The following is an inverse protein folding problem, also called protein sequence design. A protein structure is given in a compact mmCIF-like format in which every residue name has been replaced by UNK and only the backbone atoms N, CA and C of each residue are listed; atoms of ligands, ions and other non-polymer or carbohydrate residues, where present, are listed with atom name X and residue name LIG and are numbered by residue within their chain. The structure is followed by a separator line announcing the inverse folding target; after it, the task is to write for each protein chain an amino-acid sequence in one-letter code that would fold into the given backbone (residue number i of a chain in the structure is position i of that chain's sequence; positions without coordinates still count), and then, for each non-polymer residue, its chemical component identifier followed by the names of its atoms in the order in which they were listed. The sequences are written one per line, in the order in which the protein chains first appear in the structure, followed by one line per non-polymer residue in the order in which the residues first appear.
data_IF_565407200363
#
_entry.id   IF_565407200363
#
_cell.length_a   1.000
_cell.length_b   1.000
_cell.length_c   1.000
_cell.angle_alpha   90.00
_cell.angle_beta   90.00
_cell.angle_gamma   90.00
#
_symmetry.space_group_name_H-M   'P 1'
#
loop_
_entity.id
_entity.type
_entity.pdbx_description
1 polymer ?
#
# COMPACT_ATOMS: atom_id res chain seq x y z
N UNK A 1 10.64 6.75 2.05
CA UNK A 1 9.28 5.98 2.66
C UNK A 1 8.32 7.27 2.24
N UNK A 2 6.77 6.76 1.72
CA UNK A 2 5.99 7.64 1.55
C UNK A 2 5.57 9.16 2.47
N UNK A 3 6.01 10.00 2.23
CA UNK A 3 6.33 11.21 3.04
C UNK A 3 5.34 11.57 3.80
N UNK A 4 4.67 10.50 4.31
CA UNK A 4 4.07 10.64 5.67
C UNK A 4 4.09 9.91 6.92
N UNK A 5 4.70 9.14 6.42
CA UNK A 5 5.46 8.42 8.19
C UNK A 5 4.44 8.07 8.54
N UNK A 6 2.83 7.77 8.09
CA UNK A 6 1.76 6.63 8.11
C UNK A 6 2.22 5.43 7.93
N UNK A 7 1.53 4.86 8.93
CA UNK A 7 1.05 3.01 8.53
C UNK A 7 -0.17 3.06 7.19
N UNK A 8 0.45 2.59 6.18
CA UNK A 8 -0.78 2.39 5.47
C UNK A 8 -1.70 1.08 5.62
N UNK A 9 -3.11 0.89 5.55
CA UNK A 9 -3.98 0.06 5.51
C UNK A 9 -3.91 -1.07 5.41
N UNK A 10 -2.87 -0.80 3.91
CA UNK A 10 -2.76 -1.84 2.85
C UNK A 10 -1.26 -2.25 3.16
N UNK A 11 -0.53 -1.81 4.28
CA UNK A 11 0.88 -1.84 4.30
C UNK A 11 0.83 -4.11 4.09
N UNK A 12 1.89 -4.82 3.64
CA UNK A 12 2.47 -6.02 3.48
C UNK A 12 4.02 -5.58 4.59
N UNK A 13 3.55 -6.04 5.96
CA UNK A 13 4.23 -5.92 6.96
C UNK A 13 5.88 -7.03 6.55
N UNK A 14 5.13 -7.98 6.41
CA UNK A 14 6.32 -9.20 6.26
C UNK A 14 7.05 -8.96 5.31
N UNK A 15 6.78 -8.50 3.77
CA UNK A 15 7.46 -7.82 2.43
C UNK A 15 8.04 -6.50 3.07
N UNK A 16 7.78 -5.61 3.30
CA UNK A 16 8.35 -4.68 3.94
C UNK A 16 9.36 -4.75 4.77
N UNK A 17 9.79 -5.68 5.97
CA UNK A 17 10.73 -5.96 6.59
C UNK A 17 11.76 -7.01 6.08
N UNK A 18 11.26 -7.77 5.30
CA UNK A 18 12.15 -8.25 3.68
C UNK A 18 12.82 -7.39 2.88
N UNK A 19 12.08 -6.44 2.41
CA UNK A 19 12.88 -5.36 1.68
C UNK A 19 13.64 -4.68 2.26
N UNK A 20 13.16 -3.99 3.52
CA UNK A 20 14.39 -3.67 4.80
C UNK A 20 15.53 -4.02 4.53
N UNK A 21 15.55 -5.41 5.34
CA UNK A 21 16.79 -6.40 5.70
C UNK A 21 17.74 -5.73 4.44
N UNK A 22 16.80 -6.37 3.38
CA UNK A 22 17.84 -6.91 2.12
C UNK A 22 18.53 -5.50 1.87
N UNK A 23 17.83 -4.09 1.94
CA UNK A 23 18.34 -3.10 2.02
C UNK A 23 19.22 -2.60 3.18
N UNK A 24 19.16 -3.18 4.36
CA UNK A 24 20.38 -3.37 5.66
C UNK A 24 21.72 -4.39 5.46
N UNK A 25 21.23 -5.07 4.46
CA UNK A 25 22.73 -6.10 4.28
C UNK A 25 23.48 -5.18 3.00
N UNK A 26 22.77 -4.77 2.39
CA UNK A 26 23.40 -4.36 0.85
C UNK A 26 24.13 -3.02 1.65
N UNK A 27 23.39 -2.14 2.59
CA UNK A 27 24.47 -0.97 3.24
C UNK A 27 25.64 -1.63 4.35
N UNK A 28 25.70 -2.67 4.53
CA UNK A 28 26.95 -3.42 5.09
C UNK A 28 26.91 -3.21 6.91
N UNK A 29 25.55 -3.47 6.91
CA UNK A 29 24.80 -4.13 7.91
C UNK A 29 25.14 -5.11 8.05
N UNK A 30 25.57 -5.57 9.62
CA UNK A 30 25.85 -7.29 10.34
C UNK A 30 24.76 -8.36 9.90
N UNK A 31 24.96 -9.63 9.24
CA UNK A 31 24.04 -10.63 8.98
C UNK A 31 23.45 -10.95 10.60
N UNK A 32 22.42 -11.45 11.01
CA UNK A 32 21.88 -12.03 11.98
C UNK A 32 21.75 -13.69 11.97
N UNK A 33 22.51 -14.20 10.88
CA UNK A 33 22.16 -15.91 10.48
C UNK A 33 22.25 -16.41 11.20
N UNK A 34 22.14 -17.29 12.06
CA UNK A 34 22.23 -18.45 13.01
C UNK A 34 22.19 -17.74 14.61
N UNK A 35 21.95 -16.47 14.58
CA UNK A 35 21.65 -16.15 16.23
C UNK A 35 20.21 -16.69 16.94
N UNK A 36 20.05 -16.44 17.99
CA UNK A 36 19.11 -17.29 19.14
C UNK A 36 17.53 -16.04 18.31
N UNK A 37 17.79 -15.69 17.60
CA UNK A 37 16.05 -15.13 17.86
C UNK A 37 16.05 -14.70 16.03
N UNK A 38 14.81 -14.95 15.80
CA UNK A 38 14.46 -14.80 14.57
C UNK A 38 14.94 -13.52 14.21
N UNK A 39 15.07 -12.96 12.83
CA UNK A 39 15.51 -11.25 12.20
C UNK A 39 13.99 -10.87 11.57
N UNK A 40 14.09 -9.62 11.81
CA UNK A 40 12.50 -8.81 11.24
C UNK A 40 11.81 -9.45 9.88
N UNK A 41 12.95 -10.03 9.32
CA UNK A 41 12.16 -10.73 7.72
C UNK A 41 12.16 -11.74 7.33
N UNK A 42 11.65 -12.52 8.59
CA UNK A 42 11.50 -14.33 9.02
C UNK A 42 10.58 -14.72 8.57
N UNK A 43 8.86 -14.02 8.90
CA UNK A 43 8.15 -13.85 9.15
C UNK A 43 7.52 -13.88 7.21
N UNK A 44 8.07 -13.22 6.24
CA UNK A 44 8.46 -13.50 4.84
C UNK A 44 8.84 -14.88 4.95
N UNK A 45 9.36 -15.63 4.99
CA UNK A 45 9.54 -16.75 4.79
C UNK A 45 8.51 -17.50 4.54
N UNK A 46 7.58 -17.69 5.47
CA UNK A 46 6.81 -18.34 5.57
C UNK A 46 5.79 -18.41 4.58
N UNK A 47 5.44 -19.43 3.75
CA UNK A 47 4.32 -19.04 2.59
C UNK A 47 3.08 -18.83 2.91
N UNK A 48 2.89 -18.67 4.10
CA UNK A 48 0.83 -19.07 4.79
C UNK A 48 1.12 -17.16 5.09
N UNK A 49 1.69 -16.46 5.36
CA UNK A 49 2.09 -15.31 5.33
C UNK A 49 2.12 -14.70 4.72
N UNK A 50 2.46 -15.31 3.48
CA UNK A 50 2.95 -14.28 2.04
C UNK A 50 1.32 -14.27 1.58
N UNK A 51 0.56 -15.76 0.86
CA UNK A 51 -0.51 -15.44 0.47
C UNK A 51 -2.03 -14.95 1.48
N UNK A 52 -1.75 -15.20 2.72
CA UNK A 52 -2.50 -14.04 3.32
C UNK A 52 -2.29 -12.56 3.24
N UNK A 53 -1.15 -12.19 3.05
CA UNK A 53 -0.88 -10.66 2.62
C UNK A 53 -1.55 -10.55 1.46
N UNK A 54 -1.29 -11.13 0.53
CA UNK A 54 -1.74 -10.98 -1.33
C UNK A 54 -3.35 -11.28 -1.23
N UNK A 55 -3.96 -12.23 -0.51
CA UNK A 55 -5.67 -12.62 -0.72
C UNK A 55 -5.94 -10.89 -0.17
N UNK A 56 -5.53 -10.39 1.16
CA UNK A 56 -5.94 -9.52 1.71
C UNK A 56 -5.41 -7.95 0.66
N UNK A 57 -4.47 -7.72 0.27
CA UNK A 57 -4.34 -6.58 -0.91
C UNK A 57 -5.41 -7.51 -2.36
N UNK A 58 -5.46 -8.52 -3.18
CA UNK A 58 -6.41 -8.77 -3.63
C UNK A 58 -7.56 -8.05 -3.74
N UNK A 59 -8.26 -8.73 -2.27
CA UNK A 59 -9.97 -8.26 -1.58
C UNK A 59 -9.60 -6.49 -1.66
N UNK A 60 -8.44 -5.49 -1.35
CA UNK A 60 -8.66 -4.62 -1.20
C UNK A 60 -8.63 -3.78 -2.76
N UNK A 61 -7.92 -4.49 -3.81
CA UNK A 61 -8.01 -3.96 -4.68
C UNK A 61 -9.51 -4.08 -5.53
N UNK A 62 -9.79 -5.49 -5.01
CA UNK A 62 -11.20 -5.49 -5.59
C UNK A 62 -12.40 -4.63 -5.17
N UNK A 63 -12.50 -4.00 -4.01
CA UNK A 63 -13.25 -3.39 -2.97
C UNK A 63 -12.91 -2.25 -3.60
N UNK A 64 -12.00 -2.12 -4.51
CA UNK A 64 -11.15 -0.47 -4.97
C UNK A 64 -11.82 -0.29 -6.28
N UNK A 65 -11.88 -1.60 -7.15
CA UNK A 65 -12.62 -1.69 -8.00
C UNK A 65 -14.22 -1.28 -8.29
N UNK A 66 -14.62 -2.17 -7.44
CA UNK A 66 -16.14 -1.99 -7.36
C UNK A 66 -16.85 -0.41 -6.71
N UNK A 67 -16.03 0.39 -5.77
CA UNK A 67 -16.31 1.43 -5.07
C UNK A 67 -15.78 2.60 -6.63
N UNK A 68 -14.77 2.40 -7.14
CA UNK A 68 -14.81 3.42 -8.77
C UNK A 68 -15.51 3.22 -9.68
N UNK A 69 -15.92 1.65 -10.00
CA UNK A 69 -16.97 1.54 -11.00
C UNK A 69 -18.27 2.48 -10.35
N UNK A 70 -18.97 2.25 -9.31
CA UNK A 70 -20.02 3.04 -8.75
C UNK A 70 -20.11 4.62 -8.57
N UNK A 71 -18.69 5.01 -7.76
CA UNK A 71 -18.04 6.31 -8.05
C UNK A 71 -18.35 6.94 -9.39
N UNK A 72 -18.20 6.08 -10.48
CA UNK A 72 -18.05 6.68 -12.19
C UNK A 72 -19.61 6.27 -12.65
N UNK A 73 -20.03 5.80 -12.49
CA UNK A 73 -22.02 5.38 -12.42
C UNK A 73 -22.97 6.77 -11.55
N UNK A 74 -22.48 7.20 -10.57
CA UNK A 74 -22.84 7.90 -9.64
C UNK A 74 -22.83 9.48 -9.96
N UNK A 75 -21.17 9.63 -10.91
CA UNK A 75 -20.58 10.54 -11.23
C UNK A 75 -21.39 12.12 -11.61
N UNK A 76 -21.67 12.95 -10.70
CA UNK A 76 -22.74 13.97 -11.00
C UNK A 76 -21.95 14.51 -12.52
N UNK A 77 -22.92 13.77 -13.37
CA UNK A 77 -23.00 14.43 -15.24
C UNK A 77 -23.74 15.54 -14.72
N UNK A 78 -23.57 17.27 -14.14
CA UNK A 78 -23.74 17.92 -14.44
C UNK A 78 -23.23 18.83 -13.35
N UNK A 79 -22.33 19.54 -13.52
CA UNK A 79 -21.96 21.31 -12.71
C UNK A 79 -21.10 21.86 -13.61
N UNK A 80 -21.64 21.90 -15.20
CA UNK A 80 -22.15 23.14 -15.72
C UNK A 80 -22.61 23.89 -15.36
N UNK A 81 -21.75 25.15 -14.37
CA UNK A 81 -22.81 25.93 -13.49
C UNK A 81 -22.05 27.25 -12.86
N UNK A 82 -20.43 27.18 -13.52
CA UNK A 82 -19.63 27.92 -12.64
C UNK A 82 -18.63 28.73 -13.43
N UNK A 83 -19.12 29.51 -14.89
CA UNK A 83 -18.67 30.59 -15.70
C UNK A 83 -19.82 31.15 -16.48
N UNK A 84 -20.65 32.04 -15.89
CA UNK A 84 -21.09 32.73 -16.45
C UNK A 84 -20.82 34.34 -15.56
N UNK A 85 -19.77 34.62 -15.23
CA UNK A 85 -19.42 35.77 -15.07
C UNK A 85 -19.46 36.88 -16.00
N UNK A 86 -20.73 37.54 -16.42
CA UNK A 86 -21.08 38.29 -17.14
C UNK A 86 -20.23 39.46 -16.71
N UNK A 87 -18.91 39.71 -17.15
CA UNK A 87 -18.27 40.97 -17.10
C UNK A 87 -19.05 42.53 -17.72
N UNK A 88 -20.06 43.13 -16.81
CA UNK A 88 -20.40 43.84 -17.27
C UNK A 88 -19.39 45.51 -16.60
N UNK A 89 -20.05 46.41 -17.69
CA UNK A 89 -19.22 47.33 -17.28
C UNK A 89 -17.53 47.78 -16.93
#
# INVERSE_FOLDING_TARGET
MLTKDEDYIWSRSALLDWKLRKLELTAGYPSHRGGRAKGSAADYSNKSVRDSERETIGNAEEAYRRFVATWKQQSPKGRSGAAHEVRRS
#
